data_IF_074206957543
#
_entry.id   IF_074206957543
#
_cell.length_a   1.000
_cell.length_b   1.000
_cell.length_c   1.000
_cell.angle_alpha   90.00
_cell.angle_beta   90.00
_cell.angle_gamma   90.00
#
_symmetry.space_group_name_H-M   'P 1'
#
loop_
_entity.id
_entity.type
_entity.pdbx_description
1 polymer ?
#
# COMPACT_ATOMS: atom_id res chain seq x y z
N UNK A 1 7.06 14.74 -8.64
CA UNK A 1 6.19 15.43 -7.86
C UNK A 1 6.78 16.95 -6.36
N UNK A 2 6.92 18.01 -7.15
CA UNK A 2 7.31 19.11 -5.97
C UNK A 2 6.28 19.25 -5.22
N UNK A 3 5.12 19.24 -6.44
CA UNK A 3 4.06 20.08 -5.66
C UNK A 3 3.31 18.66 -5.22
N UNK A 4 1.75 19.03 -3.94
CA UNK A 4 0.67 18.45 -3.85
C UNK A 4 -0.27 18.68 -4.72
N UNK A 5 -0.79 17.67 -5.16
CA UNK A 5 -1.85 17.51 -6.03
C UNK A 5 -2.84 18.43 -5.48
N UNK A 6 -4.03 19.01 -6.27
CA UNK A 6 -5.47 19.15 -6.17
C UNK A 6 -6.24 18.11 -6.20
N UNK A 7 -7.18 18.07 -5.56
CA UNK A 7 -8.75 16.86 -5.68
C UNK A 7 -9.04 17.52 -6.74
N UNK A 8 -9.76 16.36 -7.73
CA UNK A 8 -10.44 16.76 -9.23
C UNK A 8 -11.41 17.82 -8.61
N UNK A 9 -12.25 17.29 -7.48
CA UNK A 9 -12.76 18.78 -6.90
C UNK A 9 -12.53 20.57 -7.50
N UNK A 10 -11.52 20.34 -7.22
CA UNK A 10 -10.85 22.04 -8.06
C UNK A 10 -10.74 21.82 -9.41
N UNK A 11 -11.15 21.44 -10.03
CA UNK A 11 -11.28 20.97 -11.25
C UNK A 11 -12.48 21.52 -11.97
N UNK A 12 -13.25 20.72 -11.32
CA UNK A 12 -14.62 21.05 -11.34
C UNK A 12 -15.21 21.96 -11.15
N UNK A 13 -14.37 23.03 -10.23
CA UNK A 13 -15.49 24.32 -9.29
C UNK A 13 -14.81 24.99 -10.62
N UNK A 14 -13.18 25.17 -11.16
CA UNK A 14 -12.50 26.07 -11.64
C UNK A 14 -12.98 25.70 -13.46
N UNK A 15 -12.74 24.27 -14.31
CA UNK A 15 -12.68 24.34 -15.32
C UNK A 15 -13.60 22.76 -15.60
N UNK A 16 -15.35 23.45 -15.52
CA UNK A 16 -16.18 22.15 -15.38
C UNK A 16 -15.98 21.43 -16.52
N UNK A 17 -15.73 22.49 -18.06
CA UNK A 17 -16.35 21.38 -19.09
C UNK A 17 -14.94 20.27 -19.48
N UNK A 18 -13.64 20.83 -19.14
CA UNK A 18 -12.74 20.30 -18.92
C UNK A 18 -12.85 18.88 -18.15
N UNK A 19 -13.27 19.19 -17.11
CA UNK A 19 -13.64 17.70 -15.74
C UNK A 19 -14.48 17.19 -16.53
N UNK A 20 -15.34 17.30 -17.14
CA UNK A 20 -16.63 16.67 -17.58
C UNK A 20 -16.01 15.84 -18.96
N UNK A 21 -14.96 16.45 -20.10
CA UNK A 21 -14.67 15.70 -20.44
C UNK A 21 -13.44 14.61 -20.32
N UNK A 22 -12.82 14.73 -19.45
CA UNK A 22 -11.62 14.13 -18.74
C UNK A 22 -12.76 12.64 -18.05
N UNK A 23 -13.74 12.76 -17.71
CA UNK A 23 -14.38 11.90 -17.02
C UNK A 23 -15.07 11.26 -18.37
N UNK A 24 -15.16 11.44 -19.45
CA UNK A 24 -15.87 10.71 -20.88
C UNK A 24 -14.44 10.36 -21.09
N UNK A 25 -13.72 10.49 -21.23
CA UNK A 25 -11.98 9.98 -21.62
C UNK A 25 -11.54 8.77 -20.70
N UNK A 26 -12.08 9.05 -19.14
CA UNK A 26 -11.89 7.69 -18.27
C UNK A 26 -12.60 6.79 -18.75
N UNK A 27 -14.23 6.76 -18.78
CA UNK A 27 -14.70 5.95 -18.97
C UNK A 27 -14.49 5.39 -20.42
N UNK A 28 -14.02 5.92 -21.46
CA UNK A 28 -13.78 5.22 -22.73
C UNK A 28 -12.54 4.63 -22.71
N UNK A 29 -11.61 5.02 -21.64
CA UNK A 29 -10.11 4.27 -21.59
C UNK A 29 -10.45 2.95 -20.76
N UNK A 30 -11.65 2.99 -19.43
CA UNK A 30 -11.71 1.55 -18.56
C UNK A 30 -12.50 0.83 -19.45
N UNK A 31 -13.54 1.25 -20.54
CA UNK A 31 -14.04 0.24 -21.69
C UNK A 31 -13.56 -0.32 -22.23
N UNK A 32 -12.62 0.56 -23.02
CA UNK A 32 -11.62 -0.23 -23.66
C UNK A 32 -10.60 -0.95 -23.61
N UNK A 33 -10.09 -1.08 -22.17
CA UNK A 33 -8.83 -1.76 -21.93
C UNK A 33 -9.42 -2.43 -20.37
N UNK A 34 -10.82 -2.63 -20.58
CA UNK A 34 -11.22 -3.43 -19.62
C UNK A 34 -10.51 -3.51 -18.20
N UNK A 35 -10.23 -2.19 -17.60
CA UNK A 35 -9.23 -2.03 -16.31
C UNK A 35 -9.28 -0.91 -15.90
N UNK A 36 -8.91 -0.54 -14.58
CA UNK A 36 -8.92 1.01 -13.84
C UNK A 36 -7.67 1.65 -14.76
N UNK A 37 -7.52 2.39 -15.21
CA UNK A 37 -6.50 3.56 -15.36
C UNK A 37 -6.02 4.47 -15.00
N UNK A 38 -4.50 4.59 -14.81
CA UNK A 38 -3.74 5.91 -14.23
C UNK A 38 -3.98 6.49 -15.54
N UNK A 39 -4.03 7.85 -15.11
CA UNK A 39 -4.00 8.64 -16.97
C UNK A 39 -3.11 10.10 -16.50
N UNK A 40 -2.42 10.32 -16.91
CA UNK A 40 -1.34 11.44 -17.17
C UNK A 40 -1.94 12.65 -18.41
N UNK A 41 -2.37 13.39 -17.89
CA UNK A 41 -3.24 14.67 -18.92
C UNK A 41 -2.55 16.07 -18.46
N UNK A 42 -2.65 17.34 -19.52
CA UNK A 42 -2.37 18.62 -19.30
C UNK A 42 -4.09 19.36 -19.96
N UNK A 43 -3.94 20.58 -19.26
CA UNK A 43 -4.85 21.36 -19.76
C UNK A 43 -4.04 22.51 -20.08
N UNK A 44 -4.47 23.08 -21.44
CA UNK A 44 -3.54 23.74 -21.89
C UNK A 44 -4.80 25.01 -22.45
N UNK A 45 -4.80 26.31 -22.48
CA UNK A 45 -5.98 27.34 -22.81
C UNK A 45 -7.40 26.32 -22.98
N UNK A 46 -7.93 25.94 -21.89
CA UNK A 46 -9.10 25.23 -21.69
C UNK A 46 -9.26 23.78 -22.60
N UNK A 47 -8.28 23.43 -23.33
CA UNK A 47 -8.54 22.09 -23.68
C UNK A 47 -7.46 21.45 -23.13
N UNK A 48 -7.87 19.75 -23.06
CA UNK A 48 -7.61 18.88 -22.48
C UNK A 48 -6.85 18.06 -23.43
N UNK A 49 -5.80 17.78 -22.69
CA UNK A 49 -4.57 16.68 -23.88
C UNK A 49 -4.14 15.42 -23.21
N UNK A 50 -4.11 14.68 -23.03
CA UNK A 50 -4.21 12.95 -22.83
C UNK A 50 -2.10 13.38 -23.24
N UNK A 51 -1.24 12.57 -22.12
CA UNK A 51 -0.14 12.20 -22.24
C UNK A 51 0.31 11.00 -22.13
N UNK A 52 -0.26 9.94 -21.47
CA UNK A 52 -0.28 8.94 -20.95
C UNK A 52 -1.67 7.99 -20.61
N UNK A 53 -1.48 6.86 -20.71
CA UNK A 53 -2.25 5.76 -19.95
C UNK A 53 -1.44 4.65 -19.74
N UNK A 54 -2.10 3.98 -18.92
CA UNK A 54 -1.51 2.89 -18.22
C UNK A 54 -2.55 1.92 -17.18
N UNK A 55 -2.16 0.53 -17.19
CA UNK A 55 -3.19 0.15 -16.31
C UNK A 55 -2.06 0.18 -14.56
N UNK A 56 -3.44 0.94 -13.79
CA UNK A 56 -3.31 1.70 -12.29
C UNK A 56 -2.29 0.55 -11.56
N UNK A 57 -1.58 1.16 -10.87
CA UNK A 57 -0.65 -0.33 -10.08
C UNK A 57 -1.56 0.18 -8.62
N UNK A 58 -1.59 -0.86 -8.02
CA UNK A 58 -3.01 -1.00 -7.05
C UNK A 58 -2.39 -2.20 -5.45
N UNK A 59 -2.81 -1.69 -4.60
CA UNK A 59 -2.78 -2.63 -3.73
C UNK A 59 -3.82 -4.07 -3.63
N UNK A 60 -3.66 -5.01 -3.15
CA UNK A 60 -4.46 -6.18 -3.13
C UNK A 60 -5.69 -5.99 -2.97
N UNK A 61 -6.06 -4.90 -1.90
CA UNK A 61 -7.28 -4.53 -1.78
C UNK A 61 -7.91 -3.90 -2.58
N UNK A 62 -7.74 -3.15 -3.37
CA UNK A 62 -7.77 -2.35 -4.17
C UNK A 62 -8.13 -2.95 -5.86
N UNK A 63 -7.18 -4.38 -5.55
CA UNK A 63 -7.40 -5.46 -6.97
C UNK A 63 -8.46 -5.69 -6.81
N UNK A 64 -8.92 -6.15 -5.57
CA UNK A 64 -10.39 -7.02 -5.25
C UNK A 64 -11.32 -6.38 -5.67
N UNK A 65 -11.15 -5.05 -5.01
CA UNK A 65 -12.26 -3.80 -5.20
C UNK A 65 -12.38 -3.30 -6.55
N UNK A 66 -12.05 -3.28 -7.21
CA UNK A 66 -11.67 -2.94 -9.20
C UNK A 66 -12.42 -4.27 -9.60
N UNK A 67 -12.21 -5.23 -9.67
CA UNK A 67 -12.34 -6.54 -10.08
C UNK A 67 -13.93 -7.08 -9.86
N UNK A 68 -14.49 -6.49 -8.26
CA UNK A 68 -15.77 -6.85 -8.61
C UNK A 68 -16.41 -5.34 -9.15
N UNK A 69 -16.11 -4.38 -8.77
CA UNK A 69 -16.69 -3.33 -9.34
C UNK A 69 -16.67 -3.37 -11.01
N UNK A 70 -15.66 -3.68 -11.97
CA UNK A 70 -15.54 -4.45 -12.88
C UNK A 70 -16.73 -5.33 -13.62
N UNK A 71 -17.14 -6.75 -12.83
CA UNK A 71 -17.94 -7.28 -13.01
C UNK A 71 -19.35 -6.26 -12.78
N UNK A 72 -19.28 -5.79 -11.80
CA UNK A 72 -20.77 -5.32 -11.74
C UNK A 72 -21.15 -4.27 -12.42
N UNK A 73 -20.44 -3.46 -13.15
CA UNK A 73 -20.52 -2.51 -14.04
C UNK A 73 -20.61 -3.58 -15.75
N UNK A 74 -20.87 -4.79 -15.43
CA UNK A 74 -20.82 -5.74 -16.41
C UNK A 74 -19.28 -5.41 -17.80
N UNK A 75 -18.28 -4.94 -16.98
CA UNK A 75 -16.77 -4.99 -18.05
C UNK A 75 -16.04 -6.23 -18.02
N UNK A 76 -16.27 -7.03 -17.11
CA UNK A 76 -15.60 -8.54 -16.98
C UNK A 76 -17.05 -9.55 -16.63
N UNK A 77 -16.33 -10.83 -17.10
CA UNK A 77 -17.17 -11.39 -16.38
C UNK A 77 -16.52 -11.76 -15.18
N UNK A 78 -17.31 -12.97 -14.57
CA UNK A 78 -16.43 -13.03 -13.17
C UNK A 78 -15.14 -13.92 -13.59
N UNK A 79 -15.13 -14.72 -14.52
CA UNK A 79 -14.04 -15.54 -14.45
C UNK A 79 -12.68 -15.00 -15.02
N UNK A 80 -13.14 -14.08 -15.80
CA UNK A 80 -11.73 -12.67 -16.60
C UNK A 80 -11.73 -11.79 -15.51
N UNK A 81 -12.20 -11.45 -14.63
CA UNK A 81 -12.02 -10.63 -13.23
C UNK A 81 -11.16 -11.58 -12.13
N UNK A 82 -10.81 -12.73 -12.09
CA UNK A 82 -10.84 -13.74 -11.22
C UNK A 82 -8.97 -13.73 -11.55
N UNK A 83 -8.64 -13.79 -13.56
CA UNK A 83 -7.67 -13.93 -13.94
C UNK A 83 -6.82 -12.45 -13.45
N UNK A 84 -7.22 -10.93 -13.53
CA UNK A 84 -7.05 -9.92 -13.45
C UNK A 84 -6.25 -10.27 -11.97
N UNK A 85 -7.04 -10.93 -11.06
CA UNK A 85 -6.23 -11.10 -9.48
C UNK A 85 -5.19 -12.16 -9.48
N UNK A 86 -3.58 -10.96 -9.05
CA UNK A 86 -2.63 -12.09 -8.90
C UNK A 86 -2.61 -12.51 -7.32
N UNK A 87 -2.68 -13.96 -7.74
CA UNK A 87 -2.89 -15.00 -6.17
C UNK A 87 -1.44 -14.51 -5.35
N UNK A 88 -0.58 -14.48 -5.27
CA UNK A 88 0.63 -13.67 -4.33
C UNK A 88 0.03 -12.41 -3.73
N UNK A 89 -0.40 -11.69 -4.10
CA UNK A 89 -1.02 -10.41 -3.33
C UNK A 89 -2.24 -10.89 -2.62
N UNK A 90 -2.84 -11.81 -2.71
CA UNK A 90 -3.91 -12.21 -2.01
C UNK A 90 -3.14 -12.62 -0.53
N UNK A 91 -2.15 -12.69 -0.34
CA UNK A 91 -1.55 -13.06 1.02
C UNK A 91 -1.92 -11.91 2.04
N UNK A 92 -1.13 -10.81 1.10
CA UNK A 92 -0.96 -9.68 2.05
C UNK A 92 -2.29 -8.96 2.76
N UNK A 93 -3.94 -9.51 2.32
CA UNK A 93 -4.82 -9.24 2.66
C UNK A 93 -4.91 -10.64 3.73
N UNK A 94 -4.41 -11.64 3.61
CA UNK A 94 -4.50 -12.79 5.17
C UNK A 94 -3.56 -12.00 6.64
N UNK A 95 -2.49 -11.21 5.94
CA UNK A 95 -2.20 -10.27 7.27
C UNK A 95 -2.76 -9.87 8.37
N UNK A 96 -2.98 -9.81 9.58
CA UNK A 96 -3.44 -9.20 10.48
C UNK A 96 -3.53 -7.63 10.23
N UNK A 97 -4.61 -6.70 10.58
CA UNK A 97 -4.65 -5.66 10.52
C UNK A 97 -5.02 -5.06 11.83
N UNK A 98 -5.13 -3.91 12.34
CA UNK A 98 -6.16 -3.10 13.49
C UNK A 98 -7.15 -2.93 13.17
N UNK A 99 -8.04 -2.93 14.50
CA UNK A 99 -9.90 -2.78 14.16
C UNK A 99 -10.21 -1.23 13.71
N UNK A 100 -10.08 -0.95 12.48
CA UNK A 100 -10.63 0.27 12.40
C UNK A 100 -11.51 1.52 12.88
N UNK A 101 -12.25 0.74 14.02
CA UNK A 101 -12.40 1.10 14.81
C UNK A 101 -12.38 1.88 16.23
N UNK A 102 -10.93 0.97 16.35
CA UNK A 102 -10.20 1.12 17.92
C UNK A 102 -9.12 2.42 17.46
N UNK A 103 -9.45 3.05 18.15
CA UNK A 103 -9.17 4.30 18.22
C UNK A 103 -7.71 4.49 19.19
N UNK A 104 -6.64 4.13 19.05
CA UNK A 104 -5.50 4.21 20.10
C UNK A 104 -4.94 5.53 19.21
N UNK A 105 -3.96 5.89 21.01
CA UNK A 105 -3.43 7.05 20.77
C UNK A 105 -2.04 6.16 19.96
N UNK A 106 -2.02 7.08 18.52
CA UNK A 106 -0.77 7.51 18.02
C UNK A 106 0.56 8.14 18.92
N UNK A 107 1.56 7.07 18.78
CA UNK A 107 2.69 7.45 19.52
C UNK A 107 4.05 7.92 18.88
N UNK A 108 3.50 7.59 17.31
CA UNK A 108 4.44 8.12 16.17
C UNK A 108 3.92 7.77 15.12
N UNK A 109 4.39 8.02 13.84
CA UNK A 109 4.19 7.87 12.49
C UNK A 109 5.69 7.36 11.55
N UNK A 110 5.54 6.58 10.80
CA UNK A 110 6.68 6.18 10.06
C UNK A 110 5.89 5.76 8.58
N UNK A 111 7.32 5.10 7.80
CA UNK A 111 7.17 4.34 6.48
C UNK A 111 6.42 3.47 6.78
N UNK A 112 5.43 2.82 5.68
CA UNK A 112 5.17 0.95 5.92
C UNK A 112 6.11 0.85 5.18
N UNK A 113 7.23 -0.03 5.74
CA UNK A 113 7.72 -0.59 4.53
C UNK A 113 7.36 -2.01 4.19
N UNK A 114 6.55 -2.71 5.22
CA UNK A 114 5.97 -4.06 5.06
C UNK A 114 4.85 -4.18 6.01
N UNK A 115 3.41 -4.85 5.25
CA UNK A 115 2.42 -4.63 5.76
C UNK A 115 2.33 -5.26 6.53
N UNK A 116 0.74 -4.99 7.54
CA UNK A 116 0.54 -5.54 8.52
C UNK A 116 0.83 -5.14 9.84
N UNK A 117 -0.35 -5.65 11.07
CA UNK A 117 -0.34 -4.80 12.37
C UNK A 117 0.93 -6.20 13.27
N UNK A 118 1.46 -5.54 14.14
CA UNK A 118 1.91 -6.19 14.97
C UNK A 118 1.50 -5.84 16.30
N UNK A 119 1.49 -6.96 17.46
CA UNK A 119 1.52 -6.06 18.82
C UNK A 119 2.62 -7.49 19.50
N UNK A 120 3.25 -6.88 20.66
CA UNK A 120 3.89 -7.42 21.32
C UNK A 120 5.13 -6.11 22.08
N UNK A 121 5.47 -6.53 22.89
CA UNK A 121 6.70 -6.04 23.95
C UNK A 121 7.86 -5.34 23.32
N UNK A 122 8.36 -3.70 23.00
CA UNK A 122 9.03 -3.29 22.76
C UNK A 122 10.66 -3.56 23.24
N UNK A 123 11.43 -4.50 22.52
CA UNK A 123 12.55 -4.77 22.48
C UNK A 123 13.41 -3.75 22.30
N UNK A 124 15.01 -3.39 22.59
CA UNK A 124 15.53 -2.64 21.74
C UNK A 124 17.17 -3.46 21.07
N UNK A 125 17.34 -4.59 21.63
CA UNK A 125 18.23 -5.08 21.67
C UNK A 125 18.01 -6.59 20.39
N UNK A 126 19.09 -6.71 19.42
CA UNK A 126 18.56 -8.49 19.04
C UNK A 126 18.38 -9.64 19.76
N UNK A 127 19.50 -9.21 21.09
CA UNK A 127 19.50 -9.93 21.72
C UNK A 127 18.25 -10.64 22.64
N UNK A 128 18.02 -9.45 23.38
CA UNK A 128 16.44 -9.36 23.87
C UNK A 128 15.72 -10.01 23.05
N UNK A 129 15.25 -9.52 22.08
CA UNK A 129 14.04 -10.02 21.39
C UNK A 129 14.27 -11.64 20.95
N UNK A 130 15.39 -12.20 20.88
CA UNK A 130 15.48 -13.92 21.21
C UNK A 130 15.13 -14.28 22.59
N UNK A 131 16.09 -13.81 23.69
CA UNK A 131 15.53 -14.40 24.78
C UNK A 131 13.87 -14.44 25.49
N UNK A 132 13.61 -13.30 25.35
CA UNK A 132 12.09 -13.07 25.79
C UNK A 132 11.39 -13.91 24.36
N UNK A 133 11.30 -14.23 23.33
CA UNK A 133 10.94 -14.98 22.31
C UNK A 133 10.83 -16.14 22.88
N UNK A 134 12.04 -16.82 23.08
CA UNK A 134 12.29 -17.68 23.70
C UNK A 134 11.27 -18.20 24.65
N UNK A 135 11.07 -17.11 25.62
CA UNK A 135 10.18 -17.38 26.99
C UNK A 135 8.41 -17.57 26.13
N UNK A 136 8.39 -17.37 25.15
CA UNK A 136 7.21 -17.49 24.29
C UNK A 136 6.53 -15.94 24.48
N UNK A 137 6.74 -14.79 25.04
CA UNK A 137 6.56 -13.53 24.85
C UNK A 137 6.75 -13.04 23.05
N UNK A 138 5.45 -12.27 22.96
CA UNK A 138 5.59 -11.72 22.04
C UNK A 138 6.20 -10.24 22.13
N UNK A 139 7.13 -10.20 20.98
CA UNK A 139 8.03 -8.84 20.86
C UNK A 139 7.95 -7.76 19.76
N UNK A 140 8.18 -6.33 19.79
CA UNK A 140 8.38 -5.38 18.30
C UNK A 140 10.42 -4.98 19.03
N UNK A 141 10.89 -5.53 17.75
CA UNK A 141 12.20 -4.70 17.84
C UNK A 141 12.07 -3.85 17.11
N UNK A 142 12.96 -2.73 18.41
CA UNK A 142 12.70 -1.38 18.02
C UNK A 142 14.63 -0.97 17.85
N UNK A 143 14.79 -0.88 16.71
CA UNK A 143 16.26 -0.20 16.51
C UNK A 143 16.53 1.05 15.40
N UNK A 144 17.29 1.68 16.28
CA UNK A 144 17.84 3.34 14.87
C UNK A 144 18.03 2.44 13.75
N UNK A 145 18.45 1.78 13.01
CA UNK A 145 18.43 0.90 11.56
C UNK A 145 18.98 -0.43 12.49
N UNK A 146 18.79 -1.17 11.67
CA UNK A 146 19.06 -3.08 11.38
C UNK A 146 20.62 -3.41 10.59
N UNK A 147 21.04 -4.46 11.18
CA UNK A 147 22.02 -4.81 10.40
C UNK A 147 22.38 -5.95 10.16
N UNK A 148 22.78 -6.98 9.69
CA UNK A 148 23.06 -8.74 9.27
C UNK A 148 23.11 -9.09 11.04
N UNK A 149 23.67 -8.57 11.35
CA UNK A 149 23.69 -9.16 13.51
C UNK A 149 22.54 -9.35 13.97
N UNK A 150 21.25 -8.60 12.90
CA UNK A 150 20.15 -8.57 13.81
C UNK A 150 18.93 -9.55 13.85
N UNK A 151 19.50 -10.00 12.46
CA UNK A 151 18.44 -11.51 11.59
C UNK A 151 17.91 -12.43 12.43
N UNK A 152 18.49 -12.96 13.50
CA UNK A 152 18.36 -13.31 14.25
C UNK A 152 16.85 -13.48 15.06
N UNK A 153 16.68 -11.64 15.85
CA UNK A 153 15.97 -11.26 16.47
C UNK A 153 14.56 -10.84 16.18
N UNK A 154 15.77 -10.44 15.03
CA UNK A 154 14.24 -9.84 13.69
C UNK A 154 13.41 -10.91 13.33
N UNK A 155 13.74 -12.07 13.25
CA UNK A 155 13.01 -13.50 12.96
C UNK A 155 11.90 -14.03 13.94
N UNK A 156 12.47 -13.05 15.24
CA UNK A 156 11.88 -14.12 16.34
C UNK A 156 10.95 -13.11 16.83
N UNK A 157 10.84 -11.71 16.27
CA UNK A 157 10.01 -10.38 16.72
C UNK A 157 8.33 -10.75 15.34
N UNK A 158 7.76 -10.17 16.01
CA UNK A 158 6.23 -9.94 15.21
C UNK A 158 6.20 -8.75 14.41
N UNK A 159 7.06 -7.57 14.66
CA UNK A 159 7.49 -6.63 13.88
C UNK A 159 8.63 -6.22 13.72
N UNK A 160 8.87 -4.80 13.29
CA UNK A 160 10.07 -4.22 13.39
C UNK A 160 9.53 -2.93 13.39
N UNK A 161 10.23 -1.85 13.90
CA UNK A 161 10.55 -0.16 14.14
C UNK A 161 11.66 0.41 14.02
N UNK A 162 11.85 1.39 12.51
CA UNK A 162 13.40 2.07 12.66
C UNK A 162 13.12 3.42 13.05
N UNK A 163 14.09 4.15 13.57
CA UNK A 163 13.72 5.52 13.40
C UNK A 163 14.52 5.94 12.42
N UNK A 164 15.59 4.97 11.33
CA UNK A 164 16.13 5.69 9.97
C UNK A 164 15.64 4.53 9.40
N UNK A 165 15.27 4.82 8.00
CA UNK A 165 15.40 3.92 6.78
C UNK A 165 13.94 4.42 6.36
N UNK A 166 13.84 3.35 5.10
CA UNK A 166 12.72 3.61 3.73
C UNK A 166 12.56 2.19 3.77
N UNK A 167 11.69 2.13 2.06
CA UNK A 167 10.97 0.87 1.85
C UNK A 167 12.06 0.15 1.30
N UNK A 168 13.04 0.64 1.16
CA UNK A 168 14.72 -0.32 0.41
C UNK A 168 15.85 -0.67 1.83
N UNK A 169 15.15 -0.27 2.82
CA UNK A 169 16.38 -0.30 3.99
C UNK A 169 16.36 -2.03 3.97
N UNK A 170 17.09 -2.08 4.87
CA UNK A 170 18.19 -3.39 5.45
C UNK A 170 16.84 -4.37 6.37
N UNK A 171 15.98 -3.44 7.01
CA UNK A 171 14.99 -3.88 7.83
C UNK A 171 13.51 -4.49 7.02
N UNK A 172 13.29 -2.71 5.57
CA UNK A 172 12.25 -3.11 5.11
C UNK A 172 12.49 -4.52 4.01
N UNK A 173 13.79 -4.56 3.62
CA UNK A 173 13.78 -5.68 2.57
C UNK A 173 13.50 -7.06 3.41
N UNK A 174 14.40 -7.32 4.54
CA UNK A 174 14.81 -8.89 5.49
C UNK A 174 12.75 -8.96 6.12
N UNK A 175 12.18 -7.97 6.32
CA UNK A 175 10.55 -8.31 6.70
C UNK A 175 9.87 -8.19 5.44
N UNK A 176 10.02 -7.87 4.79
CA UNK A 176 9.16 -8.55 2.95
C UNK A 176 9.28 -9.73 3.14
N UNK A 177 10.76 -10.05 3.17
CA UNK A 177 11.59 -11.64 2.88
C UNK A 177 10.94 -12.54 4.11
N UNK A 178 10.36 -12.04 5.22
CA UNK A 178 10.33 -13.06 6.21
C UNK A 178 8.78 -12.88 6.67
N UNK A 179 8.15 -11.89 5.79
CA UNK A 179 6.31 -11.47 6.03
C UNK A 179 6.22 -11.31 6.99
N UNK A 180 6.69 -10.49 8.08
CA UNK A 180 6.98 -9.34 9.00
C UNK A 180 6.56 -8.12 8.81
N UNK A 181 5.90 -7.49 10.12
CA UNK A 181 5.72 -6.09 9.82
C UNK A 181 6.86 -5.00 9.75
N UNK A 182 7.12 -3.71 9.67
CA UNK A 182 7.77 -3.19 9.40
C UNK A 182 7.42 -1.42 9.30
N UNK A 183 7.75 -0.70 10.13
CA UNK A 183 7.35 0.42 10.17
C UNK A 183 8.89 1.56 9.93
N UNK A 184 9.26 2.24 9.03
CA UNK A 184 11.00 2.99 9.35
C UNK A 184 10.81 4.11 8.96
#
# INVERSE_FOLDING_TARGET
GIRTPLHLDALKAELPKVHAELFKVRELLEKHQRDMQDIEFTIQSGKLYLLQCRNGKRTAKAALKIAIDLVNEKLLTKEEALLKIEASSLNQLLHPTFDPKHKAAVLAEGVPASPGAAVGRVVFSSKEAEERAVQGEKVILVRHETSADDIRGMAMSEGFLTARGGRTSHAAVVARQMGKVCVS
#
